data_IF_741062683663
#
_entry.id   IF_741062683663
#
_cell.length_a   1.000
_cell.length_b   1.000
_cell.length_c   1.000
_cell.angle_alpha   90.00
_cell.angle_beta   90.00
_cell.angle_gamma   90.00
#
_symmetry.space_group_name_H-M   'P 1'
#
loop_
_entity.id
_entity.type
_entity.pdbx_description
1 polymer ?
#
# COMPACT_ATOMS: atom_id res chain seq x y z
N UNK A 1 -10.05 0.65 4.12
CA UNK A 1 -8.90 -0.03 3.35
C UNK A 1 -8.42 -0.11 1.56
N UNK A 2 -7.66 1.37 1.39
CA UNK A 2 -7.37 1.16 -0.09
C UNK A 2 -5.84 0.31 -0.75
N UNK A 3 -5.43 -0.60 0.38
CA UNK A 3 -4.12 -1.44 -0.12
C UNK A 3 -4.44 -2.71 -0.78
N UNK A 4 -6.06 -3.18 -0.58
CA UNK A 4 -6.49 -4.24 -1.66
C UNK A 4 -6.05 -3.58 -3.25
N UNK A 5 -6.83 -2.32 -3.07
CA UNK A 5 -7.24 -1.94 -4.72
C UNK A 5 -5.77 -1.65 -5.26
N UNK A 6 -5.02 -0.69 -4.56
CA UNK A 6 -3.51 -0.42 -4.95
C UNK A 6 -2.83 -1.82 -5.45
N UNK A 7 -2.69 -2.78 -4.55
CA UNK A 7 -1.98 -4.20 -4.69
C UNK A 7 -3.19 -4.54 -5.80
N UNK A 8 -3.75 -5.05 -6.13
CA UNK A 8 -4.44 -5.20 -7.71
C UNK A 8 -4.12 -4.23 -8.45
N UNK A 9 -3.79 -2.78 -8.77
CA UNK A 9 -3.37 -2.49 -9.46
C UNK A 9 -1.67 -2.38 -9.56
N UNK A 10 -0.78 -2.97 -9.20
CA UNK A 10 0.45 -3.21 -9.15
C UNK A 10 0.19 -4.63 -9.80
N UNK A 11 -0.46 -5.57 -9.73
CA UNK A 11 -0.43 -6.80 -10.46
C UNK A 11 -1.17 -6.48 -11.67
N UNK A 12 -1.88 -5.75 -11.75
CA UNK A 12 -2.24 -5.21 -13.35
C UNK A 12 -1.09 -4.54 -14.03
N UNK A 13 -0.10 -4.07 -13.46
CA UNK A 13 1.12 -3.87 -13.92
C UNK A 13 2.25 -4.47 -14.41
N UNK A 14 2.03 -5.54 -13.41
CA UNK A 14 2.83 -7.17 -13.84
C UNK A 14 2.30 -7.78 -14.81
N UNK A 15 1.09 -8.17 -14.66
CA UNK A 15 0.38 -9.16 -15.78
C UNK A 15 -0.23 -8.72 -17.20
N UNK A 16 -0.29 -7.34 -16.85
CA UNK A 16 -1.30 -6.75 -18.00
C UNK A 16 -0.27 -5.61 -19.29
N UNK A 17 1.07 -5.18 -18.33
CA UNK A 17 1.41 -4.10 -19.12
C UNK A 17 2.85 -4.81 -18.91
N UNK A 18 3.67 -5.53 -18.30
CA UNK A 18 5.03 -5.83 -18.44
C UNK A 18 6.09 -5.28 -17.31
N UNK A 19 5.45 -4.48 -16.59
CA UNK A 19 5.62 -3.38 -15.51
C UNK A 19 5.90 -4.28 -14.69
N UNK A 20 7.04 -4.62 -14.26
CA UNK A 20 7.38 -5.45 -13.11
C UNK A 20 8.23 -4.56 -11.86
N UNK A 21 8.97 -3.72 -12.61
CA UNK A 21 9.52 -2.56 -11.46
C UNK A 21 8.77 -1.34 -11.17
N UNK A 22 7.55 -0.78 -11.99
CA UNK A 22 6.90 -0.39 -11.43
C UNK A 22 5.99 -1.06 -10.22
N UNK A 23 5.56 -2.26 -10.66
CA UNK A 23 4.55 -3.37 -9.63
C UNK A 23 5.24 -3.54 -8.58
N UNK A 24 6.72 -3.60 -8.45
CA UNK A 24 7.48 -3.84 -7.21
C UNK A 24 7.58 -2.66 -6.56
N UNK A 25 7.64 -1.50 -6.84
CA UNK A 25 7.80 -0.64 -5.88
C UNK A 25 6.63 -0.17 -5.89
N UNK A 26 5.60 -0.30 -5.93
CA UNK A 26 4.03 0.14 -5.38
C UNK A 26 4.41 -1.27 -4.28
N UNK A 27 4.10 -2.30 -4.11
CA UNK A 27 4.37 -3.53 -3.39
C UNK A 27 5.37 -3.20 -2.55
N UNK A 28 6.87 -2.70 -2.60
CA UNK A 28 7.16 -2.02 -1.70
C UNK A 28 7.10 -0.70 -0.56
N UNK A 29 6.50 0.07 -1.61
CA UNK A 29 5.60 1.02 -0.82
C UNK A 29 4.64 0.57 0.27
N UNK A 30 4.01 -0.24 -0.29
CA UNK A 30 2.47 -0.59 0.36
C UNK A 30 3.34 -1.19 2.41
N UNK A 31 4.64 -2.39 1.78
CA UNK A 31 4.91 -2.84 2.83
C UNK A 31 6.03 -1.84 3.67
N UNK A 32 6.79 -0.90 3.18
CA UNK A 32 7.13 0.20 4.00
C UNK A 32 5.95 0.83 5.05
N UNK A 33 4.90 1.43 4.09
CA UNK A 33 3.71 1.92 5.25
C UNK A 33 3.46 1.26 6.54
N UNK A 34 2.79 -0.28 5.97
CA UNK A 34 2.96 -1.86 6.91
C UNK A 34 4.16 -1.50 8.05
N UNK A 35 5.49 -1.51 7.35
CA UNK A 35 6.70 -1.64 8.43
C UNK A 35 6.90 -0.37 9.54
N UNK A 36 6.31 0.60 8.92
CA UNK A 36 6.41 2.18 9.94
C UNK A 36 5.05 2.06 10.87
N UNK A 37 4.20 0.69 10.88
CA UNK A 37 3.06 0.61 11.64
C UNK A 37 1.81 1.17 11.32
N UNK A 38 1.57 1.86 9.85
CA UNK A 38 -0.01 2.32 9.38
C UNK A 38 -1.06 0.82 9.34
N UNK A 39 -1.95 1.57 10.12
CA UNK A 39 -2.97 0.23 9.87
C UNK A 39 -4.24 1.33 9.83
N UNK A 40 -5.11 0.76 8.83
CA UNK A 40 -6.44 0.98 8.62
C UNK A 40 -7.34 0.38 9.65
N UNK A 41 -8.93 0.92 9.78
CA UNK A 41 -9.60 0.63 11.15
C UNK A 41 -9.66 -0.99 10.92
N UNK A 42 -9.78 -2.07 9.70
CA UNK A 42 -9.62 -3.45 9.36
C UNK A 42 -8.67 -4.08 9.87
N UNK A 43 -7.32 -3.97 9.86
CA UNK A 43 -6.37 -4.58 10.09
C UNK A 43 -5.28 -3.70 11.07
N UNK A 44 -6.68 -2.43 12.16
CA UNK A 44 -5.45 -2.32 13.21
C UNK A 44 -5.28 -3.44 14.16
N UNK A 45 -4.00 -2.65 15.26
CA UNK A 45 -4.05 -3.38 16.38
C UNK A 45 -3.17 -2.74 17.24
N UNK A 46 -3.70 -3.09 18.56
CA UNK A 46 -2.80 -2.17 19.48
C UNK A 46 -1.28 -1.45 19.28
N UNK A 47 -1.10 -0.60 19.67
CA UNK A 47 0.19 -0.02 19.34
C UNK A 47 0.70 0.12 18.04
N UNK A 48 -0.05 0.50 17.07
CA UNK A 48 -0.35 0.53 15.72
C UNK A 48 -0.73 2.54 15.40
N UNK A 49 -0.56 2.66 14.18
CA UNK A 49 -1.27 4.22 14.06
C UNK A 49 -2.25 3.95 13.16
N UNK A 50 -3.72 4.42 13.64
CA UNK A 50 -5.08 4.08 12.88
C UNK A 50 -5.01 5.20 12.04
N UNK A 51 -5.11 5.00 10.69
CA UNK A 51 -5.38 5.60 9.49
C UNK A 51 -6.30 5.99 8.78
N UNK A 52 -6.97 6.76 8.34
CA UNK A 52 -8.15 6.52 7.19
C UNK A 52 -7.85 5.92 5.83
N UNK A 53 -8.77 5.85 5.05
CA UNK A 53 -8.33 5.57 3.85
C UNK A 53 -7.79 6.68 3.14
N UNK A 54 -7.82 8.15 2.87
CA UNK A 54 -6.70 8.93 2.28
C UNK A 54 -5.64 8.78 2.72
N UNK A 55 -5.93 9.16 4.06
CA UNK A 55 -3.95 9.02 4.14
C UNK A 55 -3.26 8.10 3.84
N UNK A 56 -3.54 6.48 4.64
CA UNK A 56 -3.23 5.24 4.06
C UNK A 56 -2.67 5.89 2.50
N UNK A 57 -3.32 6.27 1.35
CA UNK A 57 -3.32 6.41 0.09
C UNK A 57 -1.99 7.21 0.20
N UNK A 58 -2.27 8.45 0.84
CA UNK A 58 -1.06 9.44 1.24
C UNK A 58 0.14 8.95 1.44
N UNK A 59 0.36 8.31 2.28
CA UNK A 59 1.89 7.86 2.82
C UNK A 59 2.01 6.50 1.93
N UNK A 60 1.24 5.90 1.23
CA UNK A 60 1.64 5.06 0.39
C UNK A 60 2.68 5.64 -0.82
N UNK A 61 1.58 7.18 -1.05
CA UNK A 61 2.81 7.87 -2.14
C UNK A 61 4.03 8.40 -1.87
N UNK A 62 4.20 8.57 -0.72
CA UNK A 62 4.96 8.81 -0.39
C UNK A 62 6.62 8.06 -0.21
N UNK A 63 6.02 6.63 -0.34
CA UNK A 63 7.21 5.42 -0.50
C UNK A 63 7.55 5.23 -1.63
N UNK A 64 6.88 5.22 -3.01
CA UNK A 64 6.86 4.58 -4.18
C UNK A 64 8.53 4.96 -4.74
#
# INVERSE_FOLDING_TARGET
NPIATILSAAMMLRYSFDLDEEANAIEGAVQKVLEEGYRTSDIFSEGKVLVGTREMGDRILERI
#
